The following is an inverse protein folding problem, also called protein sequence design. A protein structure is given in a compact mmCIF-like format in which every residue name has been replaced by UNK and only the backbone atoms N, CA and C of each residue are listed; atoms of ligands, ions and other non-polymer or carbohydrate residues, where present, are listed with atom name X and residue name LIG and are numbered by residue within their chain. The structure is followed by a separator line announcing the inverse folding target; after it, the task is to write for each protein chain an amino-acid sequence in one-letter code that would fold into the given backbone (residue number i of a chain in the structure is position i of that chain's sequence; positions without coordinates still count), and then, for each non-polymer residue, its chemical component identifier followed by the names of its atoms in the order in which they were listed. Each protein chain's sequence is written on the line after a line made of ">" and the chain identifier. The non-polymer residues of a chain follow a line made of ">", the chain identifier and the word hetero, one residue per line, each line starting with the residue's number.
data_IF_239592439930
#
_entry.id   IF_239592439930
#
_cell.length_a   1.000
_cell.length_b   1.000
_cell.length_c   1.000
_cell.angle_alpha   90.00
_cell.angle_beta   90.00
_cell.angle_gamma   90.00
#
_symmetry.space_group_name_H-M   'P 1'
#
loop_
_entity.id
_entity.type
_entity.pdbx_description
1 polymer ?
#
# COMPACT_ATOMS: atom_id res chain seq x y z
N UNK A 1 31.58 14.14 13.11
CA UNK A 1 30.91 14.38 14.02
C UNK A 1 30.81 15.95 13.92
N UNK A 2 29.50 16.19 14.02
CA UNK A 2 28.81 17.56 14.03
C UNK A 2 28.89 18.52 15.39
N UNK A 3 30.02 18.75 16.16
CA UNK A 3 30.22 19.25 17.36
C UNK A 3 29.38 20.46 17.80
N UNK A 4 28.56 21.19 16.58
CA UNK A 4 27.81 22.19 16.99
C UNK A 4 26.73 21.14 17.45
N UNK A 5 26.10 20.66 17.22
CA UNK A 5 25.01 20.15 17.79
C UNK A 5 25.13 19.57 19.05
N UNK A 6 26.32 19.70 19.54
CA UNK A 6 25.82 18.84 21.20
C UNK A 6 26.89 19.79 21.93
N UNK A 7 27.20 21.34 21.49
CA UNK A 7 27.70 22.61 22.34
C UNK A 7 26.41 23.01 22.28
N UNK A 8 25.71 23.34 21.55
CA UNK A 8 24.26 24.19 21.25
C UNK A 8 23.16 23.09 22.20
N UNK A 9 23.48 21.45 22.60
CA UNK A 9 22.84 21.10 23.63
C UNK A 9 22.73 21.14 24.66
N UNK A 10 23.97 21.65 25.15
CA UNK A 10 24.75 21.16 26.52
C UNK A 10 24.52 22.89 27.03
N UNK A 11 24.68 24.18 26.33
CA UNK A 11 24.61 24.88 26.39
C UNK A 11 22.91 25.01 26.64
N UNK A 12 21.96 24.63 26.08
CA UNK A 12 20.45 24.37 25.97
C UNK A 12 20.27 23.51 27.29
N UNK A 13 21.03 22.52 27.46
CA UNK A 13 20.30 21.75 28.88
C UNK A 13 21.04 22.86 30.14
N UNK A 14 22.25 23.49 29.93
CA UNK A 14 22.49 24.50 30.74
C UNK A 14 21.51 25.51 31.25
N UNK A 15 21.41 26.33 30.18
CA UNK A 15 20.78 27.27 30.50
C UNK A 15 18.81 26.70 30.80
N UNK A 16 18.39 25.77 30.85
CA UNK A 16 16.85 25.18 31.05
C UNK A 16 17.33 25.04 32.42
N UNK A 17 18.41 24.13 32.77
CA UNK A 17 18.73 23.70 34.37
C UNK A 17 18.87 24.99 35.40
N UNK A 18 19.60 25.99 34.83
CA UNK A 18 20.31 27.42 35.42
C UNK A 18 18.53 27.88 35.82
N UNK A 19 17.92 27.85 34.46
CA UNK A 19 16.55 28.77 34.32
C UNK A 19 15.60 28.09 35.57
N UNK A 20 14.97 26.93 35.72
CA UNK A 20 14.31 26.19 36.55
C UNK A 20 15.14 26.38 37.80
N UNK A 21 16.55 26.35 38.16
CA UNK A 21 17.15 26.57 39.44
C UNK A 21 16.65 27.69 39.89
N UNK A 22 16.82 29.27 38.83
CA UNK A 22 16.46 30.16 39.42
C UNK A 22 16.07 31.53 39.26
N UNK A 23 14.53 30.53 38.79
CA UNK A 23 13.30 31.11 38.56
C UNK A 23 12.97 32.38 39.35
N UNK A 24 12.90 32.19 40.91
CA UNK A 24 12.21 32.85 41.98
C UNK A 24 13.46 34.56 41.63
N UNK A 25 14.79 33.72 41.79
CA UNK A 25 15.21 35.49 41.54
C UNK A 25 15.57 35.93 40.10
N UNK A 26 15.20 35.55 39.26
CA UNK A 26 15.24 36.09 37.40
C UNK A 26 13.93 37.42 37.48
N UNK A 27 12.54 36.18 38.13
CA UNK A 27 11.37 36.59 37.18
C UNK A 27 10.60 37.41 38.93
N UNK A 28 10.99 36.69 40.22
CA UNK A 28 9.87 37.17 41.63
C UNK A 28 9.18 36.55 42.00
N UNK A 29 8.86 34.93 40.78
CA UNK A 29 7.93 34.30 40.56
C UNK A 29 8.59 32.62 40.52
N UNK A 30 7.41 31.72 41.39
CA UNK A 30 8.32 30.79 40.35
C UNK A 30 7.21 30.37 39.44
N UNK A 31 7.07 29.98 38.13
CA UNK A 31 6.45 29.45 37.10
C UNK A 31 6.57 27.70 37.00
N UNK A 32 7.43 26.87 37.13
CA UNK A 32 7.50 26.09 36.70
C UNK A 32 8.04 24.84 38.00
N UNK A 33 7.39 23.98 38.38
CA UNK A 33 7.98 22.62 39.45
C UNK A 33 8.31 21.92 39.04
N UNK A 34 9.47 21.77 39.08
CA UNK A 34 10.55 20.06 39.04
C UNK A 34 11.36 19.88 40.01
N UNK A 35 11.54 18.68 40.81
CA UNK A 35 11.82 18.03 41.41
C UNK A 35 13.32 18.09 40.79
N UNK A 36 14.53 18.12 41.71
CA UNK A 36 15.78 18.06 40.74
C UNK A 36 16.29 16.58 40.33
N UNK A 37 15.32 15.59 40.60
CA UNK A 37 15.74 14.92 39.91
C UNK A 37 15.01 14.43 38.40
N UNK A 38 14.00 15.72 38.32
CA UNK A 38 13.13 15.72 36.96
C UNK A 38 14.48 16.97 36.26
N UNK A 39 14.77 17.79 36.90
CA UNK A 39 15.57 18.95 36.17
C UNK A 39 17.24 18.15 35.61
N UNK A 40 17.47 17.39 36.48
CA UNK A 40 18.46 16.44 35.84
C UNK A 40 18.51 15.81 35.02
N UNK A 41 17.27 14.16 34.73
CA UNK A 41 16.82 13.67 33.83
C UNK A 41 16.73 14.54 32.94
N UNK A 42 16.00 15.72 32.54
CA UNK A 42 15.76 16.35 31.23
C UNK A 42 17.12 17.03 30.41
N UNK A 43 17.71 17.39 31.78
CA UNK A 43 19.09 17.74 31.30
C UNK A 43 19.95 16.69 30.53
N UNK A 44 20.03 15.78 31.35
CA UNK A 44 20.89 14.52 30.62
C UNK A 44 20.43 14.21 29.44
N UNK A 45 18.98 14.26 29.48
CA UNK A 45 18.18 13.73 27.82
C UNK A 45 18.48 14.76 27.02
N UNK A 46 18.37 16.12 27.25
CA UNK A 46 18.48 16.86 26.50
C UNK A 46 20.25 16.73 25.62
N UNK A 47 21.30 16.55 26.51
CA UNK A 47 22.43 16.10 26.25
C UNK A 47 22.64 14.91 25.29
N UNK A 48 21.87 13.64 25.71
CA UNK A 48 22.25 12.11 25.08
C UNK A 48 21.50 12.82 23.93
N UNK A 49 20.29 13.29 23.61
CA UNK A 49 19.79 13.92 22.48
C UNK A 49 20.88 14.51 21.06
N UNK A 50 21.37 15.46 21.74
CA UNK A 50 21.76 16.11 20.94
C UNK A 50 23.78 15.55 20.78
N UNK A 51 23.71 14.31 21.90
CA UNK A 51 24.64 13.59 21.32
C UNK A 51 24.71 12.89 20.02
N UNK A 52 23.45 11.78 20.42
CA UNK A 52 23.06 11.03 19.52
C UNK A 52 22.91 11.76 18.14
N UNK A 53 22.54 12.72 18.10
CA UNK A 53 22.76 14.09 16.77
C UNK A 53 23.58 14.39 16.45
N UNK A 54 24.72 14.04 17.13
CA UNK A 54 26.06 14.57 16.29
C UNK A 54 26.86 13.65 15.83
N UNK A 55 26.72 12.35 16.12
CA UNK A 55 27.14 11.13 15.22
C UNK A 55 25.65 10.73 14.23
N UNK A 56 26.41 11.03 12.96
CA UNK A 56 25.84 10.42 12.12
C UNK A 56 25.43 8.80 11.96
N UNK A 57 25.99 8.21 12.53
CA UNK A 57 25.56 6.53 12.44
C UNK A 57 24.64 6.35 13.64
N UNK A 58 24.43 7.03 14.56
CA UNK A 58 23.45 6.65 15.59
C UNK A 58 22.23 8.10 15.71
N UNK A 59 22.33 9.09 14.80
CA UNK A 59 21.63 10.09 14.21
C UNK A 59 20.02 9.32 14.77
N UNK A 60 19.98 8.07 14.41
CA UNK A 60 18.79 7.58 13.75
C UNK A 60 17.72 7.13 15.45
N UNK A 61 18.92 6.98 16.46
CA UNK A 61 18.57 6.45 17.57
C UNK A 61 18.31 7.56 18.41
N UNK A 62 18.32 8.35 18.34
CA UNK A 62 17.78 10.04 18.78
C UNK A 62 16.39 10.01 19.20
N UNK A 63 15.59 9.28 18.24
CA UNK A 63 13.94 9.38 18.24
C UNK A 63 13.40 8.96 19.57
N UNK A 64 14.14 7.68 19.89
CA UNK A 64 14.30 6.95 21.04
C UNK A 64 13.79 7.90 22.57
N UNK A 65 14.71 9.18 22.62
CA UNK A 65 14.72 9.63 23.65
C UNK A 65 13.44 10.65 23.51
N UNK A 66 12.97 11.29 22.03
CA UNK A 66 11.57 11.54 22.69
C UNK A 66 10.95 11.73 23.31
N UNK A 67 10.07 10.26 22.85
CA UNK A 67 9.47 9.89 24.65
C UNK A 67 9.68 10.04 25.88
N UNK A 68 10.65 9.99 26.26
CA UNK A 68 11.39 9.91 27.49
C UNK A 68 11.28 11.55 27.72
N UNK A 69 11.94 12.71 26.93
CA UNK A 69 12.16 13.77 26.11
C UNK A 69 10.59 14.54 26.76
N UNK A 70 9.71 13.93 26.38
CA UNK A 70 8.20 14.44 26.03
C UNK A 70 7.23 13.79 27.85
N UNK A 71 7.49 12.26 28.12
CA UNK A 71 6.80 12.41 29.29
C UNK A 71 7.72 13.13 30.49
N UNK A 72 8.51 12.92 30.60
CA UNK A 72 9.66 14.35 31.82
C UNK A 72 8.95 15.69 31.80
N UNK A 73 8.93 16.13 30.64
CA UNK A 73 8.13 17.67 30.11
C UNK A 73 6.71 17.54 31.13
N UNK A 74 6.56 16.56 30.38
CA UNK A 74 4.82 17.03 30.53
C UNK A 74 4.39 16.59 31.98
N UNK A 75 5.15 15.75 33.04
CA UNK A 75 5.05 15.54 34.22
C UNK A 75 5.39 16.83 34.81
N UNK A 76 6.44 17.34 34.33
CA UNK A 76 7.26 18.95 35.27
C UNK A 76 5.65 19.83 35.12
N UNK A 77 4.90 20.11 33.62
CA UNK A 77 4.04 20.84 33.10
C UNK A 77 3.01 20.53 33.83
N UNK A 78 1.89 19.30 34.06
CA UNK A 78 0.99 18.65 34.99
C UNK A 78 1.60 19.17 36.39
N UNK A 79 2.56 19.01 36.92
CA UNK A 79 2.71 19.27 38.34
C UNK A 79 2.56 20.77 38.70
N UNK A 80 3.30 21.47 37.94
CA UNK A 80 2.91 22.74 37.59
C UNK A 80 1.53 23.81 37.89
N UNK A 81 0.72 22.79 37.15
CA UNK A 81 -0.37 22.94 36.76
C UNK A 81 -1.60 22.78 37.88
N UNK A 82 -0.95 22.00 38.83
CA UNK A 82 -1.24 21.31 40.11
C UNK A 82 -1.25 22.39 41.03
N UNK A 83 -0.06 23.21 41.54
CA UNK A 83 0.52 24.11 42.22
C UNK A 83 -0.15 25.72 41.77
N UNK A 84 -1.08 25.53 40.53
CA UNK A 84 -1.20 26.77 40.37
C UNK A 84 -2.49 26.57 40.38
N UNK A 85 -3.55 25.71 41.15
CA UNK A 85 -4.29 25.44 41.42
C UNK A 85 -5.51 24.45 40.14
N UNK A 86 -5.05 23.79 39.67
CA UNK A 86 -5.42 23.33 38.59
C UNK A 86 -5.53 21.50 38.45
N UNK A 87 -5.96 21.31 39.36
CA UNK A 87 -5.58 19.70 40.14
C UNK A 87 -6.60 18.92 39.00
N UNK A 88 -7.58 19.05 38.32
CA UNK A 88 -8.25 18.41 37.39
C UNK A 88 -7.89 17.67 36.39
N UNK A 89 -6.76 18.90 35.80
CA UNK A 89 -5.73 18.37 35.01
C UNK A 89 -4.68 17.00 34.99
N UNK A 90 -4.04 17.33 36.23
CA UNK A 90 -3.28 16.75 36.77
C UNK A 90 -3.75 15.32 36.87
N UNK A 91 -5.00 15.16 37.91
CA UNK A 91 -5.54 13.75 38.14
C UNK A 91 -5.85 12.88 36.13
N UNK A 92 -6.16 14.05 35.62
CA UNK A 92 -6.62 13.43 33.87
C UNK A 92 -5.50 12.59 33.78
N UNK A 93 -4.24 13.70 33.56
CA UNK A 93 -3.13 13.39 32.94
C UNK A 93 -2.20 12.10 33.74
N UNK A 94 -2.65 12.17 35.22
CA UNK A 94 -1.79 10.56 35.57
C UNK A 94 -2.26 9.34 35.04
N UNK A 95 -3.73 9.37 35.16
CA UNK A 95 -4.59 8.17 34.08
C UNK A 95 -4.32 7.86 33.18
N UNK A 96 -3.99 8.99 32.68
CA UNK A 96 -3.62 8.69 30.72
C UNK A 96 -1.77 8.67 30.64
N UNK A 97 -1.16 8.72 31.35
CA UNK A 97 0.48 9.07 31.47
C UNK A 97 1.38 7.93 30.29
N UNK A 98 0.86 6.50 31.22
CA UNK A 98 1.51 5.37 30.43
C UNK A 98 0.67 5.42 29.06
N UNK A 99 -0.28 5.45 28.73
CA UNK A 99 -0.91 5.63 27.42
C UNK A 99 -0.15 6.95 26.54
N UNK A 100 -0.05 7.66 26.80
CA UNK A 100 1.05 8.33 26.21
C UNK A 100 2.07 8.32 26.10
N UNK A 101 2.75 7.71 26.88
CA UNK A 101 4.44 7.67 27.04
C UNK A 101 4.51 6.33 26.34
N UNK A 102 4.11 5.42 26.19
CA UNK A 102 3.66 3.70 25.00
C UNK A 102 3.38 4.10 23.57
N UNK A 103 2.23 5.19 23.58
CA UNK A 103 1.91 5.90 21.80
C UNK A 103 3.09 6.39 21.58
N UNK A 104 3.65 7.32 22.40
CA UNK A 104 4.99 8.28 22.32
C UNK A 104 6.18 7.35 21.34
N UNK A 105 6.32 6.70 22.62
CA UNK A 105 7.54 5.20 22.34
C UNK A 105 6.78 4.83 21.03
N UNK A 106 5.99 4.28 21.03
CA UNK A 106 5.79 3.32 19.62
C UNK A 106 5.53 3.63 18.46
N UNK A 107 5.24 5.19 18.72
CA UNK A 107 5.94 5.66 17.12
C UNK A 107 6.95 5.94 17.34
N UNK A 108 7.77 6.20 18.17
CA UNK A 108 9.49 6.82 17.92
C UNK A 108 9.85 5.23 17.13
N UNK A 109 9.69 4.15 18.06
CA UNK A 109 10.16 2.96 17.73
C UNK A 109 9.35 2.27 16.03
N UNK A 110 8.93 3.40 15.60
CA UNK A 110 7.94 2.82 14.16
C UNK A 110 9.12 4.10 12.94
N UNK A 111 9.36 4.20 13.63
CA UNK A 111 10.36 5.14 12.82
C UNK A 111 12.00 5.15 12.84
N UNK A 112 12.60 3.94 13.69
CA UNK A 112 13.73 3.21 13.97
C UNK A 112 14.26 2.78 12.50
N UNK A 113 15.01 2.81 11.48
CA UNK A 113 15.85 1.88 10.51
C UNK A 113 16.59 1.73 10.36
N UNK A 114 16.46 -0.06 10.48
CA UNK A 114 17.72 -0.70 10.50
C UNK A 114 18.34 -1.42 8.78
N UNK A 115 19.46 -0.26 8.37
CA UNK A 115 19.90 -0.46 7.40
C UNK A 115 20.37 -2.43 7.34
N UNK A 116 20.59 -3.39 8.08
CA UNK A 116 20.83 -4.60 7.58
C UNK A 116 19.85 -5.74 7.69
N UNK A 117 18.65 -5.53 8.24
CA UNK A 117 18.09 -5.88 8.82
C UNK A 117 16.35 -5.44 8.07
N UNK A 118 16.20 -5.53 6.78
CA UNK A 118 14.82 -5.08 6.70
C UNK A 118 13.50 -5.58 7.13
N UNK A 119 13.35 -6.86 7.00
CA UNK A 119 12.70 -7.74 7.61
C UNK A 119 12.35 -7.62 9.21
N UNK A 120 13.24 -7.40 9.78
CA UNK A 120 12.97 -6.86 11.30
C UNK A 120 12.58 -5.33 11.53
N UNK A 121 12.64 -4.56 10.58
CA UNK A 121 12.36 -3.37 10.50
C UNK A 121 10.91 -3.16 10.83
N UNK A 122 10.20 -3.45 9.28
CA UNK A 122 9.18 -3.80 8.84
C UNK A 122 8.17 -4.31 9.80
N UNK A 123 8.63 -5.75 10.57
CA UNK A 123 8.07 -6.06 11.66
C UNK A 123 8.22 -5.31 13.06
N UNK A 124 9.01 -4.97 13.37
CA UNK A 124 9.33 -3.59 14.98
C UNK A 124 7.90 -2.50 14.43
N UNK A 125 8.51 -2.19 13.10
CA UNK A 125 7.86 -1.20 12.62
C UNK A 125 5.79 -1.36 12.86
N UNK A 126 6.14 -2.78 12.24
CA UNK A 126 3.90 -3.11 12.42
C UNK A 126 3.46 -3.23 13.63
N UNK A 127 4.79 -3.79 14.73
CA UNK A 127 3.86 -4.28 16.14
C UNK A 127 4.01 -2.58 16.47
N UNK A 128 5.06 -2.12 16.38
CA UNK A 128 5.11 -1.35 17.46
C UNK A 128 3.68 0.06 16.94
N UNK A 129 3.22 0.24 15.58
CA UNK A 129 2.37 0.78 15.28
C UNK A 129 0.55 -0.02 15.96
N UNK A 130 1.05 -1.18 15.71
CA UNK A 130 -0.40 -1.60 16.38
C UNK A 130 -0.50 -1.31 18.15
N UNK A 131 0.52 -1.59 18.61
CA UNK A 131 1.01 -1.19 20.01
C UNK A 131 0.44 0.14 20.42
N UNK A 132 0.88 1.34 19.62
CA UNK A 132 0.09 2.64 19.22
C UNK A 132 -1.57 2.76 18.97
N UNK A 133 -1.69 1.84 18.30
CA UNK A 133 -3.59 1.93 18.07
C UNK A 133 -3.94 1.03 19.24
N UNK A 134 -3.43 0.03 19.70
CA UNK A 134 -3.95 0.14 21.46
C UNK A 134 -4.28 1.19 22.25
N UNK A 135 -2.91 1.56 22.48
CA UNK A 135 -2.54 3.07 23.82
C UNK A 135 -3.62 4.19 22.73
N UNK A 136 -3.50 4.51 21.50
CA UNK A 136 -4.57 5.63 21.49
C UNK A 136 -6.08 5.41 21.66
N UNK A 137 -6.62 4.21 21.61
CA UNK A 137 -7.76 3.65 22.11
C UNK A 137 -8.21 3.57 23.22
N UNK A 138 -7.31 3.27 24.03
CA UNK A 138 -7.58 3.53 25.49
C UNK A 138 -7.50 5.08 26.13
N UNK A 139 -6.39 5.92 25.36
CA UNK A 139 -6.42 7.22 25.81
C UNK A 139 -7.92 8.03 24.91
N UNK A 140 -8.07 7.71 24.12
CA UNK A 140 -8.91 8.52 23.53
C UNK A 140 -10.38 8.32 24.14
N UNK A 141 -10.53 6.59 24.57
CA UNK A 141 -11.61 6.05 25.32
C UNK A 141 -11.77 7.00 26.44
N UNK A 142 -10.80 7.47 27.32
CA UNK A 142 -10.64 7.76 28.44
C UNK A 142 -11.16 8.82 28.56
N UNK A 143 -10.09 10.16 27.49
CA UNK A 143 -10.10 11.31 27.09
C UNK A 143 -11.90 11.67 26.90
N UNK A 144 -12.52 11.38 26.16
CA UNK A 144 -13.71 11.21 25.53
C UNK A 144 -14.88 10.98 27.28
N UNK A 145 -14.73 9.67 27.80
CA UNK A 145 -15.52 10.14 29.04
C UNK A 145 -15.40 10.96 29.97
N UNK A 146 -14.41 11.63 30.22
CA UNK A 146 -13.90 12.26 31.36
C UNK A 146 -14.49 14.02 31.13
N UNK A 147 -14.52 14.39 29.10
CA UNK A 147 -14.38 15.71 28.87
C UNK A 147 -16.15 15.61 28.05
N UNK A 148 -16.71 14.06 28.20
CA UNK A 148 -18.19 13.94 27.65
C UNK A 148 -17.93 14.29 26.46
N UNK A 149 -16.62 14.41 25.32
CA UNK A 149 -16.69 14.85 23.96
C UNK A 149 -16.98 13.45 23.12
N UNK A 150 -17.08 13.05 22.17
CA UNK A 150 -17.06 12.34 20.89
C UNK A 150 -16.10 11.38 20.88
N UNK A 151 -15.86 10.12 21.32
CA UNK A 151 -15.24 9.15 21.05
C UNK A 151 -14.27 8.76 19.49
N UNK A 152 -12.68 9.13 19.52
CA UNK A 152 -11.71 8.94 18.44
C UNK A 152 -11.25 7.75 18.40
N UNK A 153 -11.81 6.57 19.75
CA UNK A 153 -11.18 5.66 20.05
C UNK A 153 -11.04 5.21 19.15
N UNK A 154 -12.07 3.98 18.50
CA UNK A 154 -11.98 3.38 17.54
C UNK A 154 -11.45 4.08 15.70
N UNK A 155 -11.74 5.11 15.82
CA UNK A 155 -10.89 5.52 14.65
C UNK A 155 -9.30 6.00 15.13
N UNK A 156 -8.83 6.27 15.91
CA UNK A 156 -7.24 6.07 16.37
C UNK A 156 -7.00 4.81 16.12
N UNK A 157 -7.70 4.03 16.65
CA UNK A 157 -7.01 2.38 16.41
C UNK A 157 -6.97 1.92 15.35
N UNK A 158 -8.24 2.03 14.25
CA UNK A 158 -8.20 1.76 13.30
C UNK A 158 -7.38 2.47 11.91
N UNK A 159 -7.06 3.47 12.14
CA UNK A 159 -5.56 4.26 11.34
C UNK A 159 -4.45 3.22 11.87
N UNK A 160 -4.13 3.26 12.84
CA UNK A 160 -2.65 2.89 13.42
C UNK A 160 -2.83 0.98 13.04
N UNK A 161 -3.58 0.80 13.07
CA UNK A 161 -3.96 -0.99 12.32
C UNK A 161 -3.77 -0.76 11.01
N UNK A 162 -5.01 0.39 9.72
CA UNK A 162 -4.19 0.48 8.83
C UNK A 162 -2.77 0.15 8.15
N UNK A 163 -1.78 1.18 9.11
CA UNK A 163 -0.58 1.72 9.29
C UNK A 163 0.13 0.48 9.61
N UNK A 164 -0.49 -0.21 10.37
CA UNK A 164 0.33 -1.41 11.02
C UNK A 164 0.35 -2.69 9.36
N UNK A 165 -0.82 -3.10 8.83
CA UNK A 165 -0.99 -4.05 8.26
C UNK A 165 -0.45 -3.37 6.40
N UNK A 166 -0.17 -2.17 6.38
CA UNK A 166 0.49 -1.68 5.08
C UNK A 166 1.89 -1.72 5.23
N UNK A 167 2.57 -1.47 6.87
CA UNK A 167 4.00 -1.75 6.99
C UNK A 167 4.25 -3.23 6.68
N UNK A 168 3.89 -3.92 6.96
CA UNK A 168 4.51 -5.30 7.26
C UNK A 168 4.17 -6.12 5.38
N UNK A 169 2.79 -5.40 5.36
CA UNK A 169 2.62 -6.21 3.70
C UNK A 169 4.34 -5.89 2.94
N UNK A 170 4.45 -4.62 3.16
CA UNK A 170 6.18 -3.98 2.62
C UNK A 170 7.17 -4.85 2.95
N UNK A 171 7.09 -6.19 4.13
CA UNK A 171 7.90 -7.08 4.31
C UNK A 171 7.56 -8.44 3.03
N UNK A 172 6.58 -8.44 2.49
CA UNK A 172 5.92 -9.71 1.87
C UNK A 172 5.94 -9.53 0.81
N UNK A 173 6.68 -10.47 -0.56
CA UNK A 173 6.46 -10.89 -1.90
C UNK A 173 4.67 -11.03 -2.18
N UNK A 174 4.55 -10.66 -2.96
CA UNK A 174 2.95 -10.99 -3.96
C UNK A 174 2.09 -10.34 -3.98
N UNK A 175 1.24 -10.24 -5.03
CA UNK A 175 -0.15 -9.29 -5.63
C UNK A 175 -0.77 -9.07 -4.46
N UNK A 176 -1.65 -10.24 -3.40
CA UNK A 176 -2.48 -9.41 -2.21
C UNK A 176 -1.22 -8.62 -1.57
N UNK A 177 -0.21 -8.95 -1.31
CA UNK A 177 0.35 -7.53 -0.71
C UNK A 177 1.03 -6.05 -1.20
N UNK A 178 1.14 -5.96 -2.84
CA UNK A 178 1.38 -5.08 -3.22
C UNK A 178 -0.29 -4.50 -3.07
N UNK A 179 -1.20 -5.30 -3.41
CA UNK A 179 -2.39 -4.84 -3.86
C UNK A 179 -3.01 -4.08 -2.19
N UNK A 180 -2.07 -4.78 -1.10
CA UNK A 180 -2.73 -4.12 0.61
C UNK A 180 -2.06 -2.76 -0.23
N UNK A 181 -0.82 -2.47 -0.20
CA UNK A 181 0.29 -1.30 -0.01
C UNK A 181 -0.71 -0.17 -0.66
N UNK A 182 -0.84 -0.40 -2.26
CA UNK A 182 -1.71 0.62 -2.97
C UNK A 182 -3.26 0.64 -2.65
N UNK A 183 -3.96 -0.11 -1.65
CA UNK A 183 -5.12 0.72 -1.16
C UNK A 183 -5.07 1.47 -0.03
N UNK A 184 -3.99 1.74 0.96
CA UNK A 184 -3.35 2.52 1.97
C UNK A 184 -4.14 3.89 1.95
N UNK A 185 -4.08 4.94 1.10
CA UNK A 185 -4.85 6.00 0.89
C UNK A 185 -6.13 5.78 0.52
N UNK A 186 -6.46 5.01 0.01
CA UNK A 186 -8.28 5.07 -0.06
C UNK A 186 -8.42 4.72 1.24
N UNK A 187 -8.20 3.42 2.34
CA UNK A 187 -8.60 3.11 3.36
C UNK A 187 -8.46 3.99 4.61
N UNK A 188 -7.45 4.80 4.52
CA UNK A 188 -7.27 6.18 4.98
C UNK A 188 -8.00 6.91 4.86
N UNK A 189 -8.54 7.11 3.85
CA UNK A 189 -9.46 8.36 3.26
C UNK A 189 -11.29 7.94 3.29
N UNK A 190 -11.12 6.45 3.28
CA UNK A 190 -12.72 5.85 4.31
C UNK A 190 -12.91 6.11 5.48
N UNK A 191 -11.42 5.70 6.19
CA UNK A 191 -11.47 5.86 7.63
C UNK A 191 -12.24 7.65 8.28
N UNK A 192 -11.56 8.45 7.65
CA UNK A 192 -11.73 9.88 7.97
C UNK A 192 -12.81 9.90 7.47
N UNK A 193 -13.36 10.02 6.36
CA UNK A 193 -15.09 9.92 5.52
C UNK A 193 -15.96 9.38 6.74
N UNK A 194 -16.01 8.36 7.68
CA UNK A 194 -16.25 7.87 8.53
C UNK A 194 -16.30 8.22 9.95
N UNK A 195 -14.97 8.70 9.94
CA UNK A 195 -14.81 9.46 11.26
C UNK A 195 -15.67 10.60 11.68
N UNK A 196 -15.29 11.37 10.15
CA UNK A 196 -16.21 12.74 10.20
C UNK A 196 -17.39 12.80 10.18
N UNK A 197 -18.16 11.68 9.31
CA UNK A 197 -19.66 11.38 9.37
C UNK A 197 -20.08 11.21 10.78
N UNK A 198 -19.81 9.98 11.65
CA UNK A 198 -20.17 9.58 12.76
C UNK A 198 -19.89 10.69 14.30
N UNK A 199 -19.06 11.55 13.98
CA UNK A 199 -18.68 12.93 14.98
C UNK A 199 -19.65 13.45 14.42
N UNK A 200 -19.68 14.69 13.22
CA UNK A 200 -20.17 15.75 12.99
C UNK A 200 -21.77 15.40 12.33
N UNK A 201 -22.25 14.43 11.45
CA UNK A 201 -23.26 14.49 10.45
C UNK A 201 -24.24 13.33 10.48
N UNK A 202 -23.96 12.20 11.52
CA UNK A 202 -24.56 11.43 12.10
C UNK A 202 -25.74 12.14 13.21
N UNK A 203 -25.13 12.74 14.36
CA UNK A 203 -26.03 13.66 15.59
C UNK A 203 -26.74 14.45 14.56
N UNK A 204 -26.77 15.04 13.74
CA UNK A 204 -27.19 16.32 12.94
C UNK A 204 -28.61 14.97 12.56
N UNK A 205 -28.44 13.80 12.29
CA UNK A 205 -29.14 12.78 11.71
C UNK A 205 -29.97 12.11 12.39
N UNK A 206 -29.69 12.67 14.18
CA UNK A 206 -29.97 11.70 14.99
C UNK A 206 -31.98 11.51 14.59
N UNK A 207 -32.78 12.28 14.33
CA UNK A 207 -33.92 12.53 14.11
C UNK A 207 -34.12 11.56 12.73
N UNK A 208 -33.25 11.17 11.76
CA UNK A 208 -33.57 10.62 11.10
C UNK A 208 -32.92 9.52 10.66
N UNK A 209 -33.20 8.21 11.39
CA UNK A 209 -32.21 7.43 11.50
C UNK A 209 -32.60 5.99 10.16
N UNK A 210 -33.18 6.26 9.52
CA UNK A 210 -33.07 5.99 7.98
C UNK A 210 -32.52 6.34 7.14
N UNK A 211 -32.03 7.80 6.85
CA UNK A 211 -31.15 8.31 6.25
C UNK A 211 -29.70 8.21 6.63
N UNK A 212 -29.57 8.25 7.79
CA UNK A 212 -28.21 8.08 8.15
C UNK A 212 -27.82 6.75 8.17
N UNK A 213 -28.79 5.70 8.13
CA UNK A 213 -28.88 4.34 8.11
C UNK A 213 -28.11 3.74 6.41
N UNK A 214 -29.05 4.63 5.41
CA UNK A 214 -28.73 4.61 4.03
C UNK A 214 -27.35 4.76 3.80
N UNK A 215 -27.16 5.92 4.83
CA UNK A 215 -25.46 6.63 4.06
C UNK A 215 -24.57 5.60 4.92
N UNK A 216 -24.32 5.01 6.02
CA UNK A 216 -24.13 4.05 6.35
C UNK A 216 -23.57 3.17 5.64
N UNK A 217 -24.57 2.74 5.44
CA UNK A 217 -24.73 1.21 4.08
C UNK A 217 -24.12 1.89 3.08
N UNK A 218 -24.31 2.66 2.32
CA UNK A 218 -24.06 3.31 1.18
C UNK A 218 -22.14 3.28 1.18
N UNK A 219 -21.73 3.88 2.10
CA UNK A 219 -20.51 4.26 1.92
C UNK A 219 -19.81 2.76 2.36
N UNK A 220 -20.22 1.66 3.05
CA UNK A 220 -19.79 0.10 3.26
C UNK A 220 -19.94 -0.26 1.67
N UNK A 221 -21.06 0.05 1.10
CA UNK A 221 -21.19 -0.83 -0.25
C UNK A 221 -20.25 -0.13 -1.27
N UNK A 222 -19.97 1.04 -1.10
CA UNK A 222 -18.99 1.48 -2.11
C UNK A 222 -17.61 0.96 -1.87
N UNK A 223 -17.49 1.44 -0.48
CA UNK A 223 -16.08 0.55 -0.18
C UNK A 223 -16.05 -1.12 -0.49
N UNK A 224 -17.10 -1.74 -0.68
CA UNK A 224 -17.08 -3.08 -0.79
C UNK A 224 -16.54 -3.46 -2.21
N UNK A 225 -17.53 -2.49 -2.92
CA UNK A 225 -17.59 -2.71 -4.21
C UNK A 225 -16.02 -2.57 -5.37
N UNK A 226 -15.53 -1.45 -4.73
CA UNK A 226 -13.76 -0.65 -4.78
C UNK A 226 -13.02 -1.82 -4.54
N UNK A 227 -12.86 -2.52 -3.43
CA UNK A 227 -11.78 -2.87 -3.08
C UNK A 227 -11.93 -4.57 -3.82
N UNK A 228 -13.39 -5.22 -3.53
CA UNK A 228 -13.87 -6.30 -4.60
C UNK A 228 -13.30 -5.92 -6.09
N UNK A 229 -13.57 -4.90 -6.69
CA UNK A 229 -12.97 -5.26 -7.90
C UNK A 229 -11.30 -4.76 -8.06
N UNK A 230 -10.81 -4.07 -7.12
CA UNK A 230 -9.33 -3.65 -7.07
C UNK A 230 -8.82 -5.09 -6.90
N UNK A 231 -8.99 -6.13 -6.13
CA UNK A 231 -8.53 -7.38 -6.16
C UNK A 231 -9.01 -8.30 -7.01
N UNK A 232 -10.22 -8.49 -7.50
CA UNK A 232 -10.06 -9.13 -8.45
C UNK A 232 -9.38 -9.00 -9.53
N UNK A 233 -9.00 -7.94 -10.25
CA UNK A 233 -8.12 -7.36 -11.41
C UNK A 233 -6.76 -7.75 -11.18
N UNK A 234 -6.14 -7.82 -9.84
CA UNK A 234 -4.85 -8.12 -9.27
C UNK A 234 -4.24 -9.44 -9.57
N UNK A 235 -5.67 -10.12 -8.85
CA UNK A 235 -5.53 -11.58 -8.60
C UNK A 235 -6.41 -12.21 -9.79
N UNK A 236 -5.28 -11.97 -11.04
CA UNK A 236 -5.88 -12.49 -11.98
C UNK A 236 -5.42 -13.92 -12.17
N UNK A 237 -6.41 -14.72 -11.45
CA UNK A 237 -5.61 -16.29 -11.10
C UNK A 237 -5.63 -16.74 -12.78
N UNK A 238 -4.25 -16.68 -13.33
CA UNK A 238 -3.69 -17.39 -14.40
C UNK A 238 -4.08 -18.74 -14.56
N UNK A 239 -5.46 -19.17 -14.87
CA UNK A 239 -6.11 -20.50 -14.90
C UNK A 239 -5.20 -21.13 -15.86
N UNK A 240 -4.67 -20.88 -16.61
CA UNK A 240 -3.20 -21.51 -17.64
C UNK A 240 -2.49 -22.22 -16.50
N UNK A 241 -1.91 -21.94 -15.39
CA UNK A 241 -0.64 -22.43 -14.42
C UNK A 241 -1.75 -24.10 -13.40
N UNK A 242 -2.59 -23.68 -12.79
CA UNK A 242 -3.52 -24.77 -12.25
C UNK A 242 -4.51 -25.99 -13.02
N UNK A 243 -4.42 -25.60 -14.62
CA UNK A 243 -5.00 -26.26 -15.63
C UNK A 243 -3.75 -27.33 -15.69
N UNK A 244 -2.06 -26.67 -16.06
CA UNK A 244 -1.36 -27.21 -16.55
C UNK A 244 -1.20 -28.46 -15.28
N UNK A 245 -1.07 -28.46 -14.07
CA UNK A 245 -0.84 -29.13 -13.03
C UNK A 245 -1.74 -30.64 -13.07
N UNK A 246 -2.98 -30.48 -13.84
CA UNK A 246 -4.28 -32.08 -13.61
C UNK A 246 -4.35 -32.56 -15.08
N UNK A 247 -3.90 -31.97 -16.12
CA UNK A 247 -3.51 -32.99 -17.23
C UNK A 247 -2.83 -33.64 -17.65
N UNK A 248 -3.14 -34.58 -18.29
CA UNK A 248 -2.04 -35.68 -18.74
C UNK A 248 -1.29 -34.82 -19.85
N UNK A 249 0.34 -35.06 -20.12
CA UNK A 249 1.20 -34.13 -20.36
C UNK A 249 0.81 -34.57 -22.06
N UNK A 250 0.12 -35.32 -22.48
CA UNK A 250 -0.17 -35.79 -24.12
C UNK A 250 -1.53 -34.83 -24.32
N UNK A 251 -2.74 -34.33 -23.57
CA UNK A 251 -3.73 -33.82 -23.69
C UNK A 251 -3.50 -31.90 -24.17
N UNK A 252 -2.05 -31.85 -23.04
CA UNK A 252 -1.59 -30.36 -22.85
C UNK A 252 -0.74 -30.23 -24.57
N UNK A 253 -0.50 -30.81 -24.47
CA UNK A 253 0.60 -30.56 -26.06
C UNK A 253 -0.42 -30.01 -27.11
N UNK A 254 -1.64 -31.09 -27.67
CA UNK A 254 -2.60 -31.10 -28.62
C UNK A 254 -2.92 -29.65 -28.38
N UNK A 255 -3.49 -29.43 -26.86
CA UNK A 255 -4.65 -27.95 -26.74
C UNK A 255 -3.92 -26.86 -27.12
N UNK A 256 -2.31 -26.67 -26.60
CA UNK A 256 -1.28 -25.69 -26.86
C UNK A 256 -1.48 -25.61 -28.24
N UNK A 257 -0.88 -26.53 -29.30
CA UNK A 257 -1.02 -26.96 -30.14
C UNK A 257 -2.00 -26.04 -31.32
N UNK A 258 -3.26 -26.62 -30.73
CA UNK A 258 -4.69 -26.07 -31.47
C UNK A 258 -4.58 -24.72 -30.64
N UNK A 259 -4.24 -24.49 -29.79
CA UNK A 259 -4.50 -22.32 -28.98
C UNK A 259 -3.42 -21.68 -29.48
N UNK A 260 -2.15 -22.24 -30.25
CA UNK A 260 -1.43 -21.47 -30.76
C UNK A 260 -1.78 -21.20 -32.42
N UNK A 261 -2.35 -22.47 -33.15
CA UNK A 261 -2.90 -22.30 -34.14
C UNK A 261 -4.39 -21.18 -34.15
N UNK A 262 -4.92 -21.13 -33.39
CA UNK A 262 -6.16 -20.46 -33.23
C UNK A 262 -5.76 -18.66 -33.12
N UNK A 263 -4.62 -18.70 -32.27
CA UNK A 263 -3.73 -17.00 -31.95
C UNK A 263 -3.43 -16.89 -33.38
N UNK A 264 -2.76 -17.85 -34.09
CA UNK A 264 -1.90 -17.10 -35.05
C UNK A 264 -3.03 -16.90 -36.45
N UNK A 265 -3.86 -18.04 -36.46
CA UNK A 265 -5.24 -17.36 -36.99
C UNK A 265 -6.01 -16.09 -37.12
N UNK A 266 -6.51 -15.60 -35.58
CA UNK A 266 -6.58 -14.67 -35.42
C UNK A 266 -5.71 -13.47 -35.46
N UNK A 267 -4.65 -13.50 -34.92
CA UNK A 267 -3.68 -12.19 -35.70
C UNK A 267 -3.32 -11.95 -36.77
N UNK A 268 -3.13 -13.21 -37.84
CA UNK A 268 -3.24 -12.69 -39.37
C UNK A 268 -4.26 -12.32 -39.63
N UNK A 269 -5.95 -12.56 -39.12
CA UNK A 269 -6.98 -12.11 -40.06
C UNK A 269 -7.04 -10.87 -39.36
N UNK A 270 -7.17 -10.17 -38.14
CA UNK A 270 -6.83 -8.88 -37.56
C UNK A 270 -5.79 -7.94 -37.90
N UNK A 271 -4.53 -8.81 -38.20
CA UNK A 271 -3.17 -7.48 -38.06
C UNK A 271 -2.41 -7.74 -39.39
N UNK A 272 -2.45 -8.78 -40.45
CA UNK A 272 -1.66 -9.24 -41.38
C UNK A 272 -0.83 -9.66 -40.72
N UNK A 273 -0.47 -9.73 -39.56
CA UNK A 273 1.17 -10.74 -39.10
C UNK A 273 1.11 -11.77 -39.43
N UNK A 274 2.20 -12.75 -40.29
CA UNK A 274 2.42 -13.77 -41.15
C UNK A 274 3.37 -14.80 -40.07
N UNK A 275 3.75 -14.46 -39.33
CA UNK A 275 4.54 -14.68 -38.32
C UNK A 275 4.11 -15.79 -37.46
N UNK A 276 3.41 -15.62 -36.70
CA UNK A 276 2.54 -16.46 -35.60
C UNK A 276 1.81 -17.71 -36.13
N UNK A 277 1.26 -17.42 -37.14
CA UNK A 277 0.65 -18.68 -37.78
C UNK A 277 1.68 -19.61 -38.67
N UNK A 278 2.61 -18.85 -39.48
CA UNK A 278 3.12 -19.49 -39.71
C UNK A 278 3.98 -20.86 -39.15
N UNK A 279 4.77 -19.95 -37.91
CA UNK A 279 5.42 -20.90 -36.98
C UNK A 279 4.64 -21.86 -36.10
N UNK A 280 3.00 -21.83 -36.21
CA UNK A 280 2.35 -22.34 -35.33
C UNK A 280 2.21 -24.15 -36.44
N UNK A 281 1.73 -23.78 -37.56
CA UNK A 281 1.65 -24.53 -38.70
C UNK A 281 3.40 -25.17 -39.05
N UNK A 282 4.37 -24.84 -38.98
CA UNK A 282 5.50 -25.52 -39.14
C UNK A 282 5.40 -26.57 -38.06
N UNK A 283 4.91 -26.21 -36.52
CA UNK A 283 4.84 -27.02 -35.49
C UNK A 283 4.22 -28.38 -35.48
N UNK A 284 3.21 -27.37 -35.94
CA UNK A 284 1.82 -28.79 -36.35
C UNK A 284 2.24 -29.58 -37.03
N UNK A 285 3.15 -29.36 -38.67
CA UNK A 285 2.98 -30.16 -39.94
C UNK A 285 4.86 -30.32 -39.66
N UNK A 286 5.40 -30.37 -38.38
CA UNK A 286 6.44 -31.26 -38.09
C UNK A 286 7.27 -32.46 -39.10
N UNK A 287 6.08 -32.97 -38.93
CA UNK A 287 5.84 -35.16 -39.75
C UNK A 287 6.23 -34.84 -41.57
N UNK A 288 5.50 -33.70 -41.72
CA UNK A 288 5.06 -33.77 -43.06
C UNK A 288 6.12 -33.77 -43.90
N UNK A 289 6.22 -34.02 -45.29
CA UNK A 289 7.30 -34.05 -45.96
C UNK A 289 7.20 -32.55 -46.70
N UNK A 290 8.38 -32.01 -47.02
CA UNK A 290 8.87 -30.74 -46.81
C UNK A 290 8.36 -30.06 -48.12
N UNK A 291 7.58 -31.27 -49.67
CA UNK A 291 6.93 -29.95 -50.03
C UNK A 291 5.78 -30.03 -50.09
N UNK A 292 4.87 -30.84 -49.40
CA UNK A 292 3.70 -30.86 -48.53
C UNK A 292 3.64 -29.58 -47.62
N UNK A 293 5.06 -29.15 -46.78
CA UNK A 293 4.76 -28.14 -46.02
C UNK A 293 5.06 -26.87 -46.67
N UNK A 294 5.96 -27.24 -47.81
CA UNK A 294 5.88 -25.83 -48.39
C UNK A 294 3.97 -25.38 -49.15
N UNK A 295 3.92 -26.31 -50.09
CA UNK A 295 2.10 -26.16 -50.67
C UNK A 295 1.48 -25.90 -49.84
N UNK A 296 1.40 -25.48 -48.43
CA UNK A 296 0.15 -25.12 -47.51
C UNK A 296 0.71 -23.80 -46.55
N UNK A 297 2.23 -23.77 -46.69
CA UNK A 297 2.74 -22.46 -46.28
C UNK A 297 2.77 -21.42 -47.58
N UNK A 298 2.55 -21.96 -48.44
CA UNK A 298 2.76 -20.81 -50.04
C UNK A 298 1.71 -19.88 -50.28
N UNK A 299 0.40 -20.24 -49.75
CA UNK A 299 -0.65 -19.08 -49.81
C UNK A 299 -0.32 -18.10 -48.45
N UNK A 300 0.28 -18.18 -47.43
CA UNK A 300 0.44 -17.33 -46.60
C UNK A 300 1.46 -16.74 -46.83
N UNK A 301 2.45 -17.24 -47.23
CA UNK A 301 4.08 -16.67 -47.76
C UNK A 301 3.89 -15.75 -48.78
N UNK A 302 3.30 -15.76 -49.68
CA UNK A 302 3.03 -15.14 -50.91
C UNK A 302 1.94 -14.27 -51.17
N UNK A 303 0.86 -14.23 -49.72
CA UNK A 303 -0.12 -13.00 -49.47
C UNK A 303 0.23 -11.81 -49.37
N UNK A 304 -0.29 -11.01 -50.09
CA UNK A 304 0.50 -9.33 -49.79
C UNK A 304 -1.28 -8.76 -49.74
N UNK A 305 -1.13 -8.05 -49.07
CA UNK A 305 -2.16 -6.73 -48.16
C UNK A 305 -2.06 -6.01 -49.62
N UNK A 306 -3.56 -5.28 -49.59
CA UNK A 306 -3.84 -4.01 -50.83
C UNK A 306 -3.12 -2.71 -49.78
N UNK A 307 -2.70 -2.41 -50.66
CA UNK A 307 -1.58 -1.22 -50.09
C UNK A 307 -2.72 0.41 -50.00
N UNK A 308 -2.78 0.42 -48.69
CA UNK A 308 -3.56 1.38 -48.15
C UNK A 308 -3.23 2.84 -48.60
N UNK A 309 -3.10 3.81 -49.34
CA UNK A 309 -2.72 4.97 -50.07
C UNK A 309 -2.55 5.73 -48.74
N UNK A 310 -1.39 6.58 -48.85
CA UNK A 310 -0.89 7.43 -47.54
C UNK A 310 -1.82 8.43 -47.61
N UNK A 311 -2.35 9.06 -48.05
CA UNK A 311 -3.46 10.11 -48.37
C UNK A 311 -5.13 9.31 -48.37
N UNK A 312 -5.38 9.28 -47.68
CA UNK A 312 -6.76 8.36 -47.92
C UNK A 312 -7.60 8.72 -46.56
N UNK A 313 -8.99 9.00 -47.12
CA UNK A 313 -9.93 9.02 -46.35
C UNK A 313 -10.34 8.14 -45.20
N UNK A 314 -10.54 8.35 -43.85
CA UNK A 314 -10.85 7.32 -43.09
C UNK A 314 -12.26 6.28 -43.44
N UNK A 315 -13.14 6.50 -44.40
CA UNK A 315 -13.79 5.80 -44.94
C UNK A 315 -13.42 4.99 -46.40
N UNK A 316 -12.45 5.50 -46.77
CA UNK A 316 -11.68 4.84 -48.03
C UNK A 316 -10.51 3.91 -46.94
N UNK A 317 -10.13 4.11 -46.08
CA UNK A 317 -9.15 2.87 -45.00
C UNK A 317 -10.43 1.63 -44.92
N UNK A 318 -11.02 2.38 -44.11
CA UNK A 318 -11.79 1.30 -43.16
C UNK A 318 -12.32 0.25 -44.66
N UNK A 319 -12.85 0.66 -46.04
CA UNK A 319 -13.39 -0.38 -47.11
C UNK A 319 -11.70 -0.92 -47.20
N UNK A 320 -11.02 -0.59 -47.52
CA UNK A 320 -9.26 -1.18 -47.85
C UNK A 320 -9.36 -2.71 -47.26
N UNK A 321 -9.40 -1.76 -45.53
CA UNK A 321 -8.86 -3.02 -44.23
C UNK A 321 -10.20 -4.02 -44.29
N UNK A 322 -11.71 -3.51 -44.87
CA UNK A 322 -12.61 -4.40 -44.85
C UNK A 322 -12.39 -5.87 -45.84
N UNK A 323 -11.84 -4.90 -46.92
CA UNK A 323 -11.44 -6.40 -47.99
C UNK A 323 -10.43 -7.11 -47.60
N UNK A 324 -8.97 -6.49 -47.29
CA UNK A 324 -8.24 -7.34 -46.82
C UNK A 324 -8.38 -8.02 -45.89
N UNK A 325 -9.07 -7.71 -45.09
CA UNK A 325 -9.65 -9.29 -43.65
C UNK A 325 -10.13 -10.13 -44.38
N UNK A 326 -11.54 -9.81 -45.17
CA UNK A 326 -11.91 -10.68 -46.06
C UNK A 326 -11.01 -11.23 -46.81
N UNK A 327 -9.90 -10.87 -47.51
CA UNK A 327 -8.93 -11.76 -48.34
C UNK A 327 -8.09 -12.52 -47.48
N UNK A 328 -7.69 -12.48 -45.72
CA UNK A 328 -6.77 -12.90 -44.98
C UNK A 328 -8.19 -14.22 -44.82
N UNK A 329 -8.99 -13.93 -44.70
CA UNK A 329 -10.12 -15.21 -44.15
C UNK A 329 -9.89 -16.29 -44.84
N UNK A 330 -10.06 -16.14 -46.35
CA UNK A 330 -10.05 -16.92 -47.30
C UNK A 330 -8.67 -17.31 -47.63
N UNK A 331 -7.56 -16.95 -47.01
CA UNK A 331 -6.71 -17.43 -46.98
C UNK A 331 -6.45 -18.47 -46.11
N UNK A 332 -7.25 -18.23 -45.22
CA UNK A 332 -6.84 -19.13 -43.74
C UNK A 332 -7.61 -20.40 -44.20
N UNK A 333 -9.15 -20.16 -44.51
CA UNK A 333 -9.65 -21.10 -45.14
C UNK A 333 -9.33 -22.42 -45.87
N UNK A 334 -8.69 -22.01 -46.80
CA UNK A 334 -7.69 -22.49 -47.75
C UNK A 334 -6.66 -23.39 -47.30
N UNK A 335 -5.82 -22.58 -46.15
CA UNK A 335 -4.87 -23.83 -45.30
C UNK A 335 -5.56 -24.71 -44.50
N UNK A 336 -6.80 -24.44 -43.38
CA UNK A 336 -7.55 -25.39 -42.99
C UNK A 336 -7.89 -26.62 -44.12
N UNK A 337 -8.48 -26.22 -45.17
CA UNK A 337 -8.64 -27.03 -45.96
C UNK A 337 -7.44 -28.41 -45.89
N UNK A 338 -6.69 -27.42 -46.22
CA UNK A 338 -5.68 -28.18 -46.69
C UNK A 338 -4.82 -28.85 -45.47
N UNK A 339 -4.68 -28.66 -44.77
CA UNK A 339 -4.16 -29.18 -43.46
C UNK A 339 -5.52 -30.09 -43.32
N UNK A 340 -6.87 -30.42 -43.19
CA UNK A 340 -7.77 -31.08 -43.06
C UNK A 340 -7.57 -32.48 -44.17
N UNK A 341 -6.72 -32.32 -45.00
CA UNK A 341 -7.11 -33.62 -46.10
C UNK A 341 -5.68 -33.97 -45.58
N UNK A 342 -4.70 -33.38 -45.47
CA UNK A 342 -3.18 -33.94 -44.77
C UNK A 342 -3.68 -35.16 -43.63
N UNK A 343 -4.39 -34.51 -42.24
CA UNK A 343 -4.23 -34.60 -41.25
C UNK A 343 -5.39 -36.18 -41.62
N UNK A 344 -6.45 -36.37 -42.83
CA UNK A 344 -6.94 -37.84 -42.85
C UNK A 344 -5.81 -38.65 -43.50
N UNK A 345 -4.98 -38.48 -44.51
CA UNK A 345 -4.50 -39.30 -44.88
C UNK A 345 -3.88 -40.15 -43.83
N UNK A 346 -3.11 -39.76 -42.53
CA UNK A 346 -2.87 -40.15 -41.63
C UNK A 346 -3.13 -41.04 -40.48
N UNK A 347 -4.35 -41.18 -40.79
CA UNK A 347 -5.36 -42.04 -40.50
C UNK A 347 -5.93 -43.39 -40.95
N UNK A 348 -5.07 -43.52 -42.31
CA UNK A 348 -5.42 -44.64 -43.42
C UNK A 348 -4.24 -45.25 -43.17
#
# INVERSE_FOLDING_TARGET
>A
MRFNRLIFGLAFAFFLYFFLQNQEILTGNVYVIADEMQKALLSIMIVAYSALASFERLSHFRLVLIPLILIISLDVAFKSLLLHGYMQYFAVYQSVRWHIAILSASLAFSYIKFTDKPLHQTLISSASLAVAGFASYYLFSYLSQVFEIPSLAFSSLALFLILAITAISTAFEGEIFQWIRSERSFLVLILFILTFYSLLIKPLLSERPGIADFIEWSIIAITFIKISRDFRQRVEVDETEFIASHIPKEKVFRDRLYSELEFGEKVFVENGYKVPLTVALVKALSDAEFQKLAAILSPLINYEDERIPTLSFPWERAIIERRNRKRREKVVERIRAEVRREVKDFNR
#
